data_IF_232887898621
#
_entry.id   IF_232887898621
#
_cell.length_a   1.000
_cell.length_b   1.000
_cell.length_c   1.000
_cell.angle_alpha   90.00
_cell.angle_beta   90.00
_cell.angle_gamma   90.00
#
_symmetry.space_group_name_H-M   'P 1'
#
loop_
_entity.id
_entity.type
_entity.pdbx_description
1 polymer ?
#
# COMPACT_ATOMS: atom_id res chain seq x y z
N UNK A 1 12.91 -28.00 -32.28
CA UNK A 1 11.51 -28.39 -31.98
C UNK A 1 10.63 -29.03 -32.94
N UNK A 2 11.42 -28.91 -34.47
CA UNK A 2 11.02 -30.16 -35.40
C UNK A 2 11.87 -31.59 -35.31
N UNK A 3 12.59 -31.89 -34.81
CA UNK A 3 13.51 -33.38 -34.21
C UNK A 3 12.29 -34.01 -33.07
N UNK A 4 11.36 -32.71 -32.19
CA UNK A 4 11.17 -33.63 -31.09
C UNK A 4 9.54 -34.04 -31.75
N UNK A 5 8.80 -33.03 -32.62
CA UNK A 5 7.95 -33.79 -33.33
C UNK A 5 8.21 -35.00 -34.30
N UNK A 6 9.32 -34.97 -35.02
CA UNK A 6 9.93 -36.44 -35.28
C UNK A 6 9.88 -37.31 -34.76
N UNK A 7 10.30 -37.27 -33.65
CA UNK A 7 10.73 -38.10 -32.38
C UNK A 7 9.33 -38.61 -31.96
N UNK A 8 8.24 -38.07 -31.57
CA UNK A 8 7.10 -38.05 -31.08
C UNK A 8 6.04 -39.18 -32.09
N UNK A 9 6.40 -38.72 -33.59
CA UNK A 9 5.32 -39.71 -34.38
C UNK A 9 6.30 -40.95 -35.05
N UNK A 10 7.68 -41.10 -34.59
CA UNK A 10 8.60 -42.45 -35.29
C UNK A 10 7.77 -43.70 -35.11
N UNK A 11 6.97 -43.68 -34.12
CA UNK A 11 6.51 -45.02 -33.59
C UNK A 11 4.99 -44.95 -33.63
N UNK A 12 3.99 -43.89 -34.29
CA UNK A 12 2.50 -44.27 -34.38
C UNK A 12 2.28 -44.33 -35.60
N UNK A 13 1.83 -45.72 -36.02
CA UNK A 13 1.01 -46.50 -36.96
C UNK A 13 -0.68 -45.90 -37.13
N UNK A 14 -0.97 -44.31 -37.54
CA UNK A 14 -1.79 -44.22 -37.85
C UNK A 14 -2.69 -45.26 -38.78
N UNK A 15 -3.64 -45.81 -38.19
CA UNK A 15 -4.92 -46.12 -39.15
C UNK A 15 -5.84 -44.51 -39.52
N UNK A 16 -6.48 -44.68 -40.25
CA UNK A 16 -7.17 -43.81 -40.76
C UNK A 16 -8.33 -44.15 -40.59
N UNK A 17 -8.87 -43.75 -39.65
CA UNK A 17 -10.22 -44.04 -39.74
C UNK A 17 -11.22 -42.90 -40.30
N UNK A 18 -12.30 -43.16 -40.99
CA UNK A 18 -13.89 -42.58 -41.16
C UNK A 18 -14.02 -41.00 -40.54
N UNK A 19 -13.69 -41.31 -39.58
CA UNK A 19 -13.71 -39.93 -38.71
C UNK A 19 -12.99 -38.63 -39.10
N UNK A 20 -13.78 -37.74 -39.55
CA UNK A 20 -12.62 -36.79 -39.88
C UNK A 20 -12.12 -35.68 -38.67
N UNK A 21 -12.08 -36.19 -37.76
CA UNK A 21 -11.18 -35.50 -36.69
C UNK A 21 -9.61 -36.48 -36.40
N UNK A 22 -9.41 -37.60 -37.07
CA UNK A 22 -8.77 -38.67 -37.45
C UNK A 22 -7.45 -37.81 -37.98
N UNK A 23 -8.02 -36.97 -39.20
CA UNK A 23 -7.28 -36.23 -40.04
C UNK A 23 -6.55 -34.81 -39.09
N UNK A 24 -6.92 -34.94 -37.63
CA UNK A 24 -6.66 -33.62 -37.36
C UNK A 24 -5.76 -33.70 -36.02
N UNK A 25 -5.33 -34.96 -35.65
CA UNK A 25 -4.12 -35.28 -34.84
C UNK A 25 -3.02 -35.27 -34.63
N UNK A 26 -2.46 -34.67 -36.08
CA UNK A 26 -1.12 -34.12 -35.88
C UNK A 26 -1.44 -32.50 -35.48
N UNK A 27 -2.40 -31.75 -36.20
CA UNK A 27 -2.81 -30.16 -35.81
C UNK A 27 -3.02 -30.13 -34.27
N UNK A 28 -3.24 -31.32 -33.49
CA UNK A 28 -3.76 -31.37 -31.96
C UNK A 28 -2.75 -30.97 -31.48
N UNK A 29 -1.83 -32.77 -31.68
CA UNK A 29 -0.52 -32.49 -31.28
C UNK A 29 0.59 -31.41 -31.48
N UNK A 30 0.45 -30.53 -32.63
CA UNK A 30 1.49 -29.67 -32.58
C UNK A 30 1.09 -28.97 -31.42
N UNK A 31 -0.33 -28.48 -31.53
CA UNK A 31 -0.94 -27.08 -30.53
C UNK A 31 -0.99 -28.00 -29.27
N UNK A 32 -0.95 -29.00 -28.81
CA UNK A 32 -0.75 -29.47 -27.27
C UNK A 32 1.06 -28.98 -27.50
N UNK A 33 1.75 -29.79 -27.59
CA UNK A 33 3.45 -29.37 -27.63
C UNK A 33 3.59 -27.61 -28.01
N UNK A 34 3.05 -26.98 -28.63
CA UNK A 34 3.34 -25.71 -28.41
C UNK A 34 2.39 -24.82 -27.35
N UNK A 35 1.83 -25.48 -26.55
CA UNK A 35 1.05 -24.70 -25.34
C UNK A 35 1.76 -25.69 -23.97
N UNK A 36 2.52 -26.92 -24.42
CA UNK A 36 3.25 -27.58 -22.90
C UNK A 36 4.55 -26.48 -22.93
N UNK A 37 5.05 -25.72 -24.47
CA UNK A 37 6.37 -25.35 -24.08
C UNK A 37 6.02 -23.73 -23.44
N UNK A 38 4.84 -23.05 -23.74
CA UNK A 38 4.22 -22.16 -23.82
C UNK A 38 4.14 -21.97 -21.55
N UNK A 39 3.42 -22.80 -21.61
CA UNK A 39 3.31 -23.47 -19.85
C UNK A 39 4.04 -23.62 -19.18
N UNK A 40 5.69 -24.22 -20.04
CA UNK A 40 6.57 -24.48 -19.00
C UNK A 40 7.31 -23.56 -18.77
N UNK A 41 7.35 -22.39 -20.24
CA UNK A 41 7.78 -21.15 -19.97
C UNK A 41 7.47 -20.00 -18.73
N UNK A 42 5.89 -19.90 -19.07
CA UNK A 42 5.37 -18.82 -18.19
C UNK A 42 5.35 -19.31 -16.59
N UNK A 43 5.40 -20.85 -16.29
CA UNK A 43 5.35 -21.00 -14.71
C UNK A 43 7.23 -20.83 -14.47
N UNK A 44 8.23 -20.82 -15.21
CA UNK A 44 9.59 -20.88 -15.38
C UNK A 44 9.82 -19.37 -15.11
N UNK A 45 9.16 -18.63 -15.35
CA UNK A 45 8.85 -17.19 -15.69
C UNK A 45 8.49 -16.96 -14.51
N UNK A 46 6.94 -17.14 -13.71
CA UNK A 46 6.27 -16.88 -12.41
C UNK A 46 7.13 -17.07 -11.25
N UNK A 47 8.28 -18.58 -11.78
CA UNK A 47 8.83 -18.52 -10.51
C UNK A 47 10.15 -18.00 -10.13
N UNK A 48 11.08 -18.00 -11.63
CA UNK A 48 11.72 -16.49 -11.41
C UNK A 48 11.52 -15.39 -10.96
N UNK A 49 10.28 -15.22 -11.25
CA UNK A 49 9.69 -13.39 -10.26
C UNK A 49 9.94 -13.69 -9.08
N UNK A 50 9.19 -15.02 -8.41
CA UNK A 50 9.04 -15.37 -7.07
C UNK A 50 10.67 -15.48 -5.95
N UNK A 51 11.44 -16.30 -6.99
CA UNK A 51 12.33 -16.41 -6.64
C UNK A 51 13.54 -14.85 -6.16
N UNK A 52 13.50 -14.21 -7.40
CA UNK A 52 14.33 -13.22 -7.50
C UNK A 52 13.67 -12.16 -5.89
N UNK A 53 12.18 -12.20 -6.49
CA UNK A 53 11.46 -11.35 -5.24
C UNK A 53 12.20 -11.15 -3.31
N UNK A 54 12.43 -12.97 -3.27
CA UNK A 54 12.25 -13.50 -1.93
C UNK A 54 14.35 -13.30 -1.66
N UNK A 55 15.53 -13.45 -3.00
CA UNK A 55 16.61 -13.04 -2.83
C UNK A 55 17.01 -11.56 -2.44
N UNK A 56 16.05 -10.82 -2.72
CA UNK A 56 15.93 -9.32 -2.82
C UNK A 56 15.91 -8.49 -1.72
N UNK A 57 15.15 -9.41 -0.52
CA UNK A 57 14.64 -9.21 0.68
C UNK A 57 15.63 -8.88 1.62
N UNK A 58 16.54 -9.91 1.53
CA UNK A 58 17.33 -9.90 2.52
C UNK A 58 18.69 -8.98 2.92
N UNK A 59 18.55 -7.88 2.71
CA UNK A 59 19.34 -6.98 2.24
C UNK A 59 18.59 -5.31 3.33
N UNK A 60 19.55 -5.08 3.84
CA UNK A 60 18.94 -3.79 5.24
C UNK A 60 19.37 -2.62 4.09
N UNK A 61 19.82 -2.44 3.16
CA UNK A 61 19.95 -1.19 2.51
C UNK A 61 18.75 -1.43 1.03
N UNK A 62 18.33 -2.35 0.92
CA UNK A 62 17.33 -2.44 0.10
C UNK A 62 15.90 -1.79 0.58
N UNK A 63 15.92 -1.42 1.72
CA UNK A 63 14.44 -0.96 2.64
C UNK A 63 14.42 0.27 2.02
N UNK A 64 15.44 1.11 1.75
CA UNK A 64 15.10 2.44 1.33
C UNK A 64 15.01 2.75 -0.05
N UNK A 65 15.72 1.51 -1.13
CA UNK A 65 15.44 1.62 -2.10
C UNK A 65 14.12 0.73 -2.55
N UNK A 66 13.61 -0.04 -1.94
CA UNK A 66 12.30 -1.10 -1.88
C UNK A 66 11.27 -0.14 -2.67
N UNK A 67 10.64 0.51 -2.47
CA UNK A 67 9.59 1.19 -2.95
C UNK A 67 9.63 1.36 -4.32
N UNK A 68 10.32 1.69 -5.18
CA UNK A 68 10.68 1.53 -6.79
C UNK A 68 10.87 -0.18 -6.87
N UNK A 69 11.27 -0.85 -6.63
CA UNK A 69 11.44 -2.03 -6.98
C UNK A 69 10.13 -3.27 -6.41
N UNK A 70 9.48 -2.74 -5.46
CA UNK A 70 8.51 -3.74 -4.92
C UNK A 70 7.38 -3.06 -6.06
N UNK A 71 7.40 -1.72 -6.20
CA UNK A 71 6.02 -1.14 -7.25
C UNK A 71 6.91 -1.78 -8.78
N UNK A 72 7.45 -2.09 -8.99
CA UNK A 72 8.03 -2.51 -9.77
C UNK A 72 7.66 -4.03 -10.48
N UNK A 73 8.12 -4.74 -9.14
CA UNK A 73 7.91 -6.23 -9.15
C UNK A 73 6.38 -6.92 -8.99
N UNK A 74 5.57 -5.79 -8.07
CA UNK A 74 4.34 -6.04 -8.19
C UNK A 74 3.39 -5.97 -9.69
N UNK A 75 3.73 -4.59 -10.11
CA UNK A 75 3.46 -4.46 -11.54
C UNK A 75 3.43 -5.59 -12.66
N UNK A 76 4.57 -6.04 -12.22
CA UNK A 76 5.14 -7.42 -13.24
C UNK A 76 4.28 -8.85 -13.21
N UNK A 77 3.97 -8.51 -12.01
CA UNK A 77 3.14 -10.12 -11.23
C UNK A 77 1.47 -9.50 -11.76
N UNK A 78 1.50 -8.46 -11.66
CA UNK A 78 0.00 -8.20 -12.29
C UNK A 78 -0.05 -8.47 -13.71
N UNK A 79 0.58 -7.88 -14.54
CA UNK A 79 1.25 -8.96 -15.59
C UNK A 79 1.58 -10.03 -16.16
N UNK A 80 1.75 -10.58 -15.63
CA UNK A 80 2.01 -12.33 -15.78
C UNK A 80 0.86 -12.40 -15.63
N UNK A 81 0.14 -12.37 -14.29
CA UNK A 81 -1.03 -12.80 -13.86
C UNK A 81 -2.08 -12.99 -15.38
N UNK A 82 -2.59 -11.38 -15.40
CA UNK A 82 -3.32 -11.32 -16.86
C UNK A 82 -2.83 -12.03 -17.51
N UNK A 83 -1.63 -12.69 -17.90
CA UNK A 83 -1.41 -13.28 -19.12
C UNK A 83 -1.48 -14.82 -18.75
N UNK A 84 -1.60 -15.58 -17.75
CA UNK A 84 -1.49 -16.67 -17.02
C UNK A 84 -3.26 -16.74 -17.59
N UNK A 85 -4.14 -15.81 -17.11
CA UNK A 85 -5.46 -16.41 -16.87
C UNK A 85 -6.26 -15.80 -18.52
N UNK A 86 -5.30 -15.40 -19.69
CA UNK A 86 -5.29 -14.70 -20.99
C UNK A 86 -5.23 -16.69 -21.65
N UNK A 87 -3.93 -17.24 -21.58
CA UNK A 87 -3.75 -18.27 -21.70
C UNK A 87 -4.76 -19.79 -21.03
N UNK A 88 -4.80 -19.20 -20.05
CA UNK A 88 -6.25 -20.11 -19.26
C UNK A 88 -7.62 -20.27 -20.43
N UNK A 89 -7.69 -19.10 -20.85
CA UNK A 89 -9.37 -18.92 -21.87
C UNK A 89 -8.87 -19.39 -22.77
N UNK A 90 -7.79 -19.31 -23.27
CA UNK A 90 -7.18 -19.74 -24.84
C UNK A 90 -7.72 -21.12 -24.61
N UNK A 91 -6.56 -21.71 -23.78
CA UNK A 91 -7.07 -23.43 -23.14
C UNK A 91 -8.43 -23.74 -23.21
N UNK A 92 -9.29 -23.37 -22.78
CA UNK A 92 -10.77 -23.77 -22.29
C UNK A 92 -11.44 -23.30 -24.07
N UNK A 93 -11.19 -22.40 -24.62
CA UNK A 93 -11.55 -21.97 -25.87
C UNK A 93 -11.10 -23.60 -26.98
N UNK A 94 -10.10 -24.06 -26.61
CA UNK A 94 -9.26 -25.06 -27.58
C UNK A 94 -10.04 -26.19 -27.46
N UNK A 95 -10.22 -26.83 -26.10
CA UNK A 95 -10.80 -27.63 -25.68
C UNK A 95 -12.23 -27.90 -26.00
N UNK A 96 -13.34 -26.74 -25.57
CA UNK A 96 -14.18 -26.33 -26.33
C UNK A 96 -13.97 -26.57 -28.02
N UNK A 97 -13.43 -25.84 -29.21
CA UNK A 97 -12.82 -26.63 -30.22
C UNK A 97 -12.63 -27.52 -30.71
N UNK A 98 -12.42 -28.60 -29.96
CA UNK A 98 -11.83 -29.97 -29.75
C UNK A 98 -13.00 -31.06 -29.50
N UNK A 99 -14.04 -29.96 -28.80
CA UNK A 99 -15.40 -31.52 -28.68
C UNK A 99 -15.14 -32.26 -27.01
N UNK A 100 -13.71 -31.91 -26.03
CA UNK A 100 -13.58 -32.28 -25.37
C UNK A 100 -14.69 -31.36 -24.26
N UNK A 101 -15.68 -32.47 -23.71
CA UNK A 101 -16.68 -31.94 -22.58
C UNK A 101 -15.88 -32.27 -21.32
N UNK A 102 -15.16 -31.46 -20.64
CA UNK A 102 -14.83 -31.23 -19.72
C UNK A 102 -15.78 -32.33 -18.30
N UNK A 103 -16.94 -31.94 -18.56
CA UNK A 103 -18.16 -32.26 -17.90
C UNK A 103 -18.95 -34.03 -17.98
N UNK A 104 -17.69 -34.94 -18.81
CA UNK A 104 -18.43 -36.22 -19.38
C UNK A 104 -19.54 -37.21 -18.27
N UNK A 105 -19.04 -36.67 -16.89
CA UNK A 105 -20.03 -37.69 -16.10
C UNK A 105 -21.31 -37.39 -16.33
N UNK A 106 -22.21 -36.81 -17.17
CA UNK A 106 -23.48 -36.67 -17.57
C UNK A 106 -24.07 -36.99 -18.49
N UNK A 107 -23.41 -37.59 -19.76
CA UNK A 107 -24.07 -38.04 -20.64
C UNK A 107 -24.00 -39.39 -21.02
N UNK A 108 -23.96 -40.45 -20.44
CA UNK A 108 -24.43 -41.69 -21.17
C UNK A 108 -26.29 -41.46 -21.03
N UNK A 109 -26.46 -41.53 -22.13
CA UNK A 109 -27.79 -41.81 -22.28
C UNK A 109 -28.32 -41.37 -23.76
N UNK A 110 -27.37 -42.13 -24.57
CA UNK A 110 -27.71 -41.46 -25.97
C UNK A 110 -26.80 -43.19 -27.00
N UNK A 111 -28.01 -44.68 -26.94
CA UNK A 111 -27.73 -45.38 -26.75
C UNK A 111 -27.90 -45.76 -28.92
N UNK A 112 -26.78 -45.25 -29.57
CA UNK A 112 -27.21 -45.21 -30.83
C UNK A 112 -25.42 -45.02 -31.58
N UNK A 113 -24.82 -45.14 -30.70
CA UNK A 113 -23.71 -45.63 -31.34
C UNK A 113 -22.02 -45.89 -30.92
N UNK A 114 -22.31 -47.54 -30.55
CA UNK A 114 -21.15 -48.45 -29.99
C UNK A 114 -20.48 -49.44 -31.12
N UNK A 115 -20.62 -49.33 -32.01
CA UNK A 115 -19.93 -49.91 -32.96
C UNK A 115 -18.62 -49.89 -33.32
N UNK A 116 -18.19 -48.67 -33.20
CA UNK A 116 -17.42 -47.75 -33.53
C UNK A 116 -16.49 -47.93 -32.29
N UNK A 117 -15.49 -48.37 -30.96
CA UNK A 117 -15.69 -47.91 -30.10
C UNK A 117 -14.13 -48.23 -29.13
N UNK A 118 -13.55 -49.55 -29.87
CA UNK A 118 -12.36 -49.50 -29.01
C UNK A 118 -10.90 -48.72 -29.03
N UNK A 119 -10.83 -48.53 -30.44
CA UNK A 119 -8.43 -47.60 -30.42
C UNK A 119 -9.02 -45.91 -29.54
N UNK A 120 -10.32 -45.59 -30.70
CA UNK A 120 -10.26 -44.29 -30.45
C UNK A 120 -10.68 -43.38 -29.06
N UNK A 121 -10.99 -44.59 -28.24
CA UNK A 121 -11.36 -43.84 -26.43
C UNK A 121 -10.08 -43.68 -26.03
N UNK A 122 -9.28 -44.57 -26.10
CA UNK A 122 -8.00 -44.59 -25.25
C UNK A 122 -7.40 -43.09 -25.25
N UNK A 123 -7.17 -43.32 -26.72
CA UNK A 123 -6.35 -41.20 -26.86
C UNK A 123 -7.11 -40.37 -26.87
N UNK A 124 -8.62 -40.48 -27.01
CA UNK A 124 -9.58 -39.09 -26.42
C UNK A 124 -9.01 -38.98 -25.09
N UNK A 125 -9.07 -40.19 -24.28
CA UNK A 125 -8.68 -40.14 -22.40
C UNK A 125 -7.22 -39.55 -22.16
N UNK A 126 -6.56 -40.03 -23.09
CA UNK A 126 -5.36 -39.48 -22.75
C UNK A 126 -4.99 -38.34 -23.32
N UNK A 127 -5.35 -37.64 -24.22
CA UNK A 127 -5.34 -36.48 -24.48
C UNK A 127 -5.97 -35.60 -23.83
N UNK A 128 -7.45 -36.07 -22.83
CA UNK A 128 -8.33 -35.33 -22.14
C UNK A 128 -7.59 -34.96 -20.62
N UNK A 129 -6.99 -36.20 -20.51
CA UNK A 129 -6.19 -35.99 -18.96
C UNK A 129 -5.03 -35.11 -19.21
N UNK A 130 -3.96 -34.96 -20.25
CA UNK A 130 -3.08 -34.23 -20.53
C UNK A 130 -3.49 -32.91 -20.78
N UNK A 131 -4.41 -32.23 -20.92
CA UNK A 131 -5.44 -31.07 -20.66
C UNK A 131 -5.77 -30.59 -19.50
N UNK A 132 -5.81 -31.39 -19.03
CA UNK A 132 -6.17 -31.21 -17.16
C UNK A 132 -5.14 -31.39 -16.42
N UNK A 133 -4.02 -32.07 -17.01
CA UNK A 133 -2.66 -31.46 -16.78
C UNK A 133 -2.51 -30.18 -16.39
N UNK A 134 -2.20 -29.73 -17.82
CA UNK A 134 -2.13 -28.74 -18.02
C UNK A 134 -2.74 -27.55 -17.45
N UNK A 135 -4.05 -27.64 -17.27
CA UNK A 135 -4.82 -26.65 -16.76
C UNK A 135 -4.68 -26.62 -15.06
N UNK A 136 -3.66 -27.69 -14.35
CA UNK A 136 -3.65 -27.89 -13.11
C UNK A 136 -2.28 -26.87 -13.26
N UNK A 137 -1.44 -27.33 -13.90
CA UNK A 137 -0.07 -26.62 -13.60
C UNK A 137 -0.77 -24.85 -13.97
N UNK A 138 -1.13 -24.68 -14.68
CA UNK A 138 -1.75 -22.90 -15.10
C UNK A 138 -2.18 -22.74 -13.37
N UNK A 139 -3.28 -23.60 -13.19
CA UNK A 139 -4.10 -22.77 -11.65
C UNK A 139 -2.97 -22.84 -10.46
N UNK A 140 -1.89 -23.85 -10.27
CA UNK A 140 -0.72 -23.52 -9.39
C UNK A 140 0.00 -22.39 -9.37
N UNK A 141 0.62 -21.86 -10.55
CA UNK A 141 1.11 -20.98 -11.46
C UNK A 141 0.04 -19.86 -10.66
N UNK A 142 -1.10 -19.70 -11.27
CA UNK A 142 -2.06 -18.31 -10.55
C UNK A 142 -2.02 -18.39 -8.80
N UNK A 143 -2.52 -19.53 -8.76
CA UNK A 143 -2.18 -19.29 -6.49
C UNK A 143 -0.95 -18.87 -6.16
N UNK A 144 0.60 -19.44 -6.94
CA UNK A 144 1.80 -19.12 -6.51
C UNK A 144 1.45 -17.36 -6.61
N UNK A 145 1.40 -16.71 -8.05
CA UNK A 145 1.36 -15.54 -8.39
C UNK A 145 0.68 -14.10 -7.01
N UNK A 146 -0.67 -15.35 -7.37
CA UNK A 146 -1.67 -14.42 -6.25
C UNK A 146 -1.03 -14.51 -4.45
N UNK A 147 -0.53 -15.72 -4.08
CA UNK A 147 -0.16 -15.33 -3.00
C UNK A 147 1.14 -14.29 -2.60
N UNK A 148 1.86 -14.31 -3.55
CA UNK A 148 3.02 -13.74 -3.87
C UNK A 148 2.14 -12.12 -3.97
N UNK A 149 1.44 -11.59 -4.49
CA UNK A 149 0.81 -10.31 -4.76
C UNK A 149 -0.12 -9.84 -3.26
N UNK A 150 -0.39 -11.22 -2.28
CA UNK A 150 -0.70 -10.70 -0.86
C UNK A 150 0.35 -10.27 -0.16
N UNK A 151 1.46 -10.76 -0.09
CA UNK A 151 3.02 -10.89 0.53
C UNK A 151 3.11 -9.31 0.16
N UNK A 152 3.04 -8.77 -0.93
CA UNK A 152 3.49 -7.59 -1.28
C UNK A 152 2.08 -6.39 -1.07
N UNK A 153 0.98 -6.89 -1.01
CA UNK A 153 -0.03 -5.66 -1.03
C UNK A 153 0.67 -5.73 0.57
N UNK A 154 0.87 -6.76 1.59
CA UNK A 154 0.78 -6.71 3.22
C UNK A 154 1.94 -5.94 3.50
N UNK A 155 3.17 -5.86 2.70
CA UNK A 155 3.94 -4.78 2.68
C UNK A 155 4.05 -3.47 2.22
N UNK A 156 3.37 -3.28 1.73
CA UNK A 156 3.19 -1.76 0.93
C UNK A 156 2.03 -1.21 2.29
N UNK A 157 1.38 -2.47 2.97
CA UNK A 157 0.72 -1.54 4.19
C UNK A 157 1.40 -1.05 4.99
N UNK A 158 2.26 -2.21 5.74
CA UNK A 158 3.24 -2.36 6.66
C UNK A 158 4.55 -0.87 6.68
N UNK A 159 4.75 -0.84 5.12
CA UNK A 159 5.96 0.55 5.11
C UNK A 159 4.93 1.59 5.34
N UNK A 160 3.50 2.00 4.65
CA UNK A 160 3.16 3.24 4.90
C UNK A 160 2.61 2.98 6.30
N UNK A 161 2.41 2.50 6.72
CA UNK A 161 2.41 2.29 8.56
C UNK A 161 3.34 2.87 9.56
N UNK A 162 4.77 2.34 8.40
CA UNK A 162 5.91 3.03 9.12
C UNK A 162 6.09 4.39 9.31
N UNK A 163 6.01 4.78 7.64
CA UNK A 163 6.28 6.14 7.40
C UNK A 163 5.77 7.23 8.13
N UNK A 164 3.91 6.29 8.69
CA UNK A 164 2.77 7.29 8.95
C UNK A 164 3.68 7.58 10.53
N UNK A 165 4.16 6.39 11.11
CA UNK A 165 4.84 6.10 12.65
C UNK A 165 5.94 7.47 12.76
N UNK A 166 7.06 7.34 11.46
CA UNK A 166 8.32 8.26 11.61
C UNK A 166 7.65 9.90 11.45
N UNK A 167 6.50 9.89 10.56
CA UNK A 167 6.16 11.43 10.45
C UNK A 167 5.06 11.87 11.59
N UNK A 168 4.62 10.98 12.04
CA UNK A 168 4.06 11.74 13.37
C UNK A 168 4.86 11.35 14.59
N UNK A 169 6.00 10.90 14.62
CA UNK A 169 7.40 10.95 15.78
C UNK A 169 7.68 12.05 15.37
N UNK A 170 7.89 12.83 14.29
CA UNK A 170 9.06 14.16 14.25
C UNK A 170 7.81 15.33 14.39
N UNK A 171 6.44 15.27 14.26
CA UNK A 171 5.46 16.22 14.44
C UNK A 171 5.60 16.37 15.79
N UNK A 172 5.29 15.46 15.95
CA UNK A 172 5.28 15.49 17.71
C UNK A 172 6.74 16.11 18.85
N UNK A 173 8.47 15.66 18.23
CA UNK A 173 9.10 16.13 18.36
C UNK A 173 9.28 17.91 18.04
N UNK A 174 8.55 18.17 16.81
CA UNK A 174 8.57 19.42 16.71
C UNK A 174 7.87 20.57 17.14
N UNK A 175 6.25 19.50 17.60
CA UNK A 175 5.23 20.47 18.45
C UNK A 175 5.78 21.10 20.03
N UNK A 176 6.90 19.22 20.59
CA UNK A 176 7.61 19.69 21.71
C UNK A 176 8.61 21.10 21.94
N UNK A 177 9.18 21.10 20.77
CA UNK A 177 10.35 22.25 20.45
C UNK A 177 9.34 23.31 20.64
N UNK A 178 8.48 23.30 19.91
CA UNK A 178 7.66 24.88 19.73
C UNK A 178 6.75 25.01 20.85
N UNK A 179 6.25 24.07 21.82
CA UNK A 179 5.61 24.33 23.11
C UNK A 179 7.13 24.69 24.00
N UNK A 180 8.20 24.28 24.19
CA UNK A 180 8.97 24.60 25.03
C UNK A 180 9.31 26.20 24.13
N UNK A 181 9.90 26.30 23.04
CA UNK A 181 10.15 27.70 22.92
C UNK A 181 8.78 28.74 23.23
N UNK A 182 7.60 28.05 23.07
CA UNK A 182 6.23 29.26 23.52
C UNK A 182 5.98 29.69 25.39
N UNK A 183 6.69 28.54 25.55
CA UNK A 183 7.02 28.63 27.56
C UNK A 183 8.14 29.42 27.92
N UNK A 184 9.11 29.07 27.33
CA UNK A 184 10.43 30.11 27.17
C UNK A 184 10.11 31.74 26.99
N UNK A 185 9.37 32.12 25.72
CA UNK A 185 8.54 32.91 25.24
C UNK A 185 7.39 33.77 26.49
N UNK A 186 7.01 32.90 26.69
CA UNK A 186 6.02 33.24 27.89
C UNK A 186 6.56 33.69 29.19
N UNK A 187 7.67 33.02 29.75
CA UNK A 187 8.23 33.65 30.76
C UNK A 187 9.71 35.24 30.96
N UNK A 188 9.84 34.94 29.35
CA UNK A 188 10.45 36.32 29.01
C UNK A 188 9.40 37.59 28.92
N UNK A 189 8.07 37.37 28.97
CA UNK A 189 7.22 38.19 28.40
C UNK A 189 7.03 38.40 29.92
N UNK A 190 6.77 38.21 30.76
CA UNK A 190 6.74 37.94 32.45
C UNK A 190 7.30 38.89 32.90
N UNK A 191 8.64 38.51 33.01
CA UNK A 191 10.12 39.39 33.26
C UNK A 191 9.73 40.71 32.81
N UNK A 192 9.89 40.73 31.25
CA UNK A 192 9.60 42.14 30.55
C UNK A 192 8.32 42.99 31.32
N UNK A 193 7.36 42.54 31.35
CA UNK A 193 6.19 43.15 32.25
C UNK A 193 6.29 43.56 33.46
N UNK A 194 6.82 42.97 34.32
CA UNK A 194 7.54 43.51 35.74
C UNK A 194 8.72 44.36 36.21
N UNK A 195 9.46 44.04 35.09
CA UNK A 195 10.95 45.16 35.16
C UNK A 195 10.63 46.34 34.06
N UNK A 196 10.02 46.26 33.24
CA UNK A 196 9.63 47.89 32.25
C UNK A 196 9.10 49.03 33.28
N UNK A 197 7.66 48.94 33.84
CA UNK A 197 7.30 49.58 34.97
C UNK A 197 8.54 49.97 35.90
N UNK A 198 9.25 49.31 36.62
CA UNK A 198 10.06 49.26 37.56
C UNK A 198 11.47 50.35 37.01
N UNK A 199 11.65 50.20 35.86
CA UNK A 199 12.68 50.57 35.55
C UNK A 199 12.17 52.03 35.07
N UNK A 200 10.81 52.91 34.16
CA UNK A 200 10.43 53.79 34.25
C UNK A 200 10.35 54.54 35.73
N UNK A 201 10.08 53.95 36.73
CA UNK A 201 10.48 54.27 38.09
C UNK A 201 11.61 54.78 38.46
N UNK A 202 12.68 54.06 38.06
CA UNK A 202 13.98 53.87 38.65
C UNK A 202 14.14 55.53 37.55
N UNK A 203 14.04 55.35 36.48
CA UNK A 203 15.11 56.39 35.33
C UNK A 203 14.14 57.61 35.83
N UNK A 204 13.21 58.00 36.08
CA UNK A 204 12.47 59.47 36.52
C UNK A 204 13.26 59.15 38.25
N UNK A 205 13.30 58.84 39.05
CA UNK A 205 13.59 58.78 40.23
C UNK A 205 15.63 58.96 40.21
N UNK A 206 16.13 58.77 38.99
CA UNK A 206 18.11 58.85 38.46
C UNK A 206 18.10 60.38 37.57
N UNK A 207 16.81 61.27 37.64
CA UNK A 207 16.47 62.53 36.98
C UNK A 207 16.34 63.25 38.31
N UNK A 208 17.67 63.73 39.01
CA UNK A 208 17.84 64.42 40.38
C UNK A 208 17.35 66.24 40.00
N UNK A 209 16.59 66.53 41.06
CA UNK A 209 16.07 67.92 40.91
C UNK A 209 14.77 68.17 41.67
N UNK A 210 14.19 69.24 41.31
CA UNK A 210 12.55 69.55 42.13
C UNK A 210 11.87 67.75 42.25
N UNK A 211 12.25 66.84 41.94
CA UNK A 211 11.16 65.94 42.23
C UNK A 211 12.18 65.12 43.31
N UNK A 212 13.57 65.16 43.91
CA UNK A 212 14.20 64.41 44.94
C UNK A 212 13.16 64.16 45.84
N UNK A 213 13.28 63.30 46.32
CA UNK A 213 12.89 63.05 48.07
C UNK A 213 13.51 64.04 49.20
N UNK A 214 11.97 64.90 49.75
CA UNK A 214 11.85 65.95 50.13
C UNK A 214 11.61 67.41 49.48
N UNK A 215 12.13 67.33 48.53
CA UNK A 215 10.95 68.34 47.27
C UNK A 215 10.04 68.80 47.61
N UNK A 216 9.58 69.98 47.18
CA UNK A 216 8.22 70.49 46.40
C UNK A 216 7.25 69.84 45.70
N UNK A 217 7.94 68.57 44.97
CA UNK A 217 6.92 68.28 43.52
C UNK A 217 6.62 66.74 43.90
N UNK A 218 7.85 66.22 44.59
CA UNK A 218 7.47 65.05 45.52
C UNK A 218 6.34 64.38 45.77
N UNK A 219 5.51 65.10 46.13
CA UNK A 219 4.15 64.34 46.05
C UNK A 219 2.98 63.83 45.40
N UNK A 220 3.24 64.84 44.39
CA UNK A 220 2.67 65.36 42.95
C UNK A 220 3.34 64.29 41.95
N UNK A 221 4.60 63.76 42.03
CA UNK A 221 4.44 62.72 41.44
C UNK A 221 3.89 61.22 41.81
N UNK A 222 4.33 60.98 43.13
CA UNK A 222 3.19 59.57 43.98
C UNK A 222 1.71 59.53 43.24
N UNK A 223 1.07 61.02 43.34
CA UNK A 223 -0.12 61.40 42.90
C UNK A 223 -0.38 60.76 41.35
N UNK A 224 0.75 61.14 40.53
CA UNK A 224 0.44 60.19 38.76
C UNK A 224 0.92 59.53 38.99
N UNK A 225 2.27 58.72 39.23
CA UNK A 225 2.80 57.48 38.68
C UNK A 225 2.41 56.28 39.89
N UNK A 226 1.40 56.34 40.67
CA UNK A 226 0.94 55.44 41.00
C UNK A 226 -0.46 54.87 40.47
N UNK A 227 -1.24 55.95 40.05
CA UNK A 227 -2.60 55.13 39.06
C UNK A 227 -1.84 55.08 37.93
N UNK A 228 -1.20 55.54 37.28
CA UNK A 228 -0.31 55.25 35.95
C UNK A 228 0.29 53.87 35.96
N UNK A 229 1.24 53.68 36.88
CA UNK A 229 1.46 52.07 37.21
C UNK A 229 0.60 51.12 37.40
N UNK A 230 -0.62 51.63 38.15
CA UNK A 230 -1.76 51.10 38.61
C UNK A 230 -2.67 50.32 37.00
N UNK A 231 -2.60 51.48 36.55
CA UNK A 231 -3.84 51.43 35.67
C UNK A 231 -2.78 50.38 34.30
N UNK A 232 -1.45 50.66 34.56
CA UNK A 232 -0.69 49.95 33.54
C UNK A 232 -0.58 48.52 33.63
N UNK A 233 -0.77 48.20 35.32
CA UNK A 233 -0.81 46.82 35.80
C UNK A 233 -1.87 45.76 35.31
N UNK A 234 -2.93 46.76 35.83
CA UNK A 234 -4.46 46.50 35.08
C UNK A 234 -4.50 46.41 33.90
N UNK A 235 -3.73 47.01 33.23
CA UNK A 235 -4.03 46.48 31.40
C UNK A 235 -3.81 45.36 31.30
N UNK A 236 -2.66 45.67 31.61
CA UNK A 236 -1.93 44.40 31.17
C UNK A 236 -2.09 42.62 31.69
N UNK A 237 -2.41 42.86 33.26
CA UNK A 237 -3.21 41.49 34.33
C UNK A 237 -4.37 41.49 33.43
N UNK A 238 -5.81 41.86 32.97
CA UNK A 238 -6.69 42.29 32.08
C UNK A 238 -6.28 41.85 30.89
N UNK A 239 -5.44 41.81 30.33
CA UNK A 239 -5.09 40.98 28.76
C UNK A 239 -5.15 39.99 29.29
N UNK A 240 -4.10 39.28 30.22
CA UNK A 240 -3.71 38.04 30.79
C UNK A 240 -4.83 37.21 30.90
N UNK A 241 -5.26 37.45 31.97
CA UNK A 241 -7.07 36.83 32.65
C UNK A 241 -7.87 36.85 31.14
N UNK A 242 -8.28 38.10 30.88
CA UNK A 242 -9.19 37.63 29.40
C UNK A 242 -8.67 36.78 28.18
N UNK A 243 -7.24 37.04 28.08
CA UNK A 243 -6.82 35.45 27.48
C UNK A 243 -6.67 33.73 27.95
N UNK A 244 -6.72 34.06 29.21
CA UNK A 244 -6.65 32.85 29.89
C UNK A 244 -8.26 31.92 29.92
N UNK A 245 -9.30 32.98 30.12
CA UNK A 245 -10.48 33.11 30.05
C UNK A 245 -11.34 32.39 29.20
N UNK A 246 -11.15 33.30 27.88
CA UNK A 246 -11.44 32.74 26.49
C UNK A 246 -10.90 31.17 26.28
N UNK A 247 -9.21 30.86 26.77
CA UNK A 247 -9.51 29.50 26.01
C UNK A 247 -9.78 28.79 27.21
N UNK A 248 -10.32 28.78 28.14
CA UNK A 248 -11.28 27.73 29.19
C UNK A 248 -12.60 27.77 28.75
N UNK A 249 -12.72 28.68 28.01
CA UNK A 249 -14.22 28.93 27.71
C UNK A 249 -14.62 27.83 26.30
N UNK A 250 -13.44 28.08 25.45
CA UNK A 250 -12.97 27.01 24.66
C UNK A 250 -13.10 25.70 24.57
N UNK A 251 -12.18 25.44 25.58
CA UNK A 251 -12.04 23.81 26.02
C UNK A 251 -12.96 23.28 26.68
N UNK A 252 -14.29 24.04 26.88
CA UNK A 252 -15.34 23.57 27.76
C UNK A 252 -16.65 23.48 27.02
N UNK A 253 -16.17 23.50 25.88
CA UNK A 253 -17.59 23.20 24.50
C UNK A 253 -16.93 22.03 24.44
N UNK A 254 -18.32 20.97 24.96
CA UNK A 254 -18.05 19.54 24.96
C UNK A 254 -18.57 19.23 23.05
N UNK A 255 -17.84 18.54 22.81
CA UNK A 255 -18.33 17.52 21.08
C UNK A 255 -19.31 17.19 21.40
N UNK A 256 -20.89 17.81 21.47
CA UNK A 256 -21.62 17.14 21.34
C UNK A 256 -22.42 17.40 19.75
N UNK A 257 -22.65 15.84 19.34
CA UNK A 257 -23.21 16.25 18.27
C UNK A 257 -21.99 15.33 16.83
N UNK A 258 -21.89 14.49 16.89
CA UNK A 258 -21.57 13.49 15.60
C UNK A 258 -22.25 12.43 15.59
N UNK A 259 -23.53 12.13 15.98
CA UNK A 259 -24.23 10.95 15.86
C UNK A 259 -25.45 11.51 15.14
N UNK A 260 -25.77 11.22 13.84
CA UNK A 260 -26.65 10.78 12.66
C UNK A 260 -25.85 10.22 11.76
N UNK A 261 -26.47 9.12 11.13
CA UNK A 261 -26.41 8.25 9.83
C UNK A 261 -25.42 6.82 10.31
#
# INVERSE_FOLDING_TARGET
MFDFLTAAHKESKYEYSENPFSATVYARNFVRVAWEAEIDHRSNCSYSMVVEGVKNDESLEAIRLHDRRVIEGYSSLIVERMRVQYVRRQITRILRAFQYNLDSSSRLNSDRCQKWKGSNIEEIEQESSFWKFLEKELELAEIQIDQHMVEYAQRAALNEAYENRVQTFEANKQTMAANRQARSAGQLTKIATAVVPSTVVASIFSMGGNFAAGEKLFPIYWVISLPVTLALLIWVLHEEISKAWSKATVRRRPKEHEFDG
#
